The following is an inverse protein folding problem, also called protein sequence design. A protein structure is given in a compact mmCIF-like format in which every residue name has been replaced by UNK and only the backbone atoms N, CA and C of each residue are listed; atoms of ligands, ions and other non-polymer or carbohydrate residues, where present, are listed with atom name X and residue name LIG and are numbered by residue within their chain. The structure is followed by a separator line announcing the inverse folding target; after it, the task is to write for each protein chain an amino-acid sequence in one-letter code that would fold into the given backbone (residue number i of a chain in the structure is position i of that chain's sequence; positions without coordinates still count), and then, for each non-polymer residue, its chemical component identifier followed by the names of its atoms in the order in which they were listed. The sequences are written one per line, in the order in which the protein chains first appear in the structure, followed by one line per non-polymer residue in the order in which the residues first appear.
data_IF_529133508374
#
_entry.id   IF_529133508374
#
_cell.length_a   1.000
_cell.length_b   1.000
_cell.length_c   1.000
_cell.angle_alpha   90.00
_cell.angle_beta   90.00
_cell.angle_gamma   90.00
#
_symmetry.space_group_name_H-M   'P 1'
#
loop_
_entity.id
_entity.type
_entity.pdbx_description
1 polymer ?
#
# COMPACT_ATOMS: atom_id res chain seq x y z
N UNK A 1 22.93 13.40 14.78
CA UNK A 1 21.49 13.10 13.60
C UNK A 1 20.63 14.17 14.20
N UNK A 2 19.92 15.02 13.10
CA UNK A 2 19.36 15.56 12.38
C UNK A 2 18.10 15.31 12.07
N UNK A 3 16.72 15.61 12.12
CA UNK A 3 15.85 15.40 11.45
C UNK A 3 15.38 16.89 11.06
N UNK A 4 14.57 16.82 10.06
CA UNK A 4 13.88 18.23 9.24
C UNK A 4 12.42 17.53 8.62
N UNK A 5 11.52 17.87 9.32
CA UNK A 5 10.18 17.77 9.12
C UNK A 5 10.18 19.03 8.02
N UNK A 6 9.99 18.86 6.84
CA UNK A 6 9.36 20.43 5.72
C UNK A 6 8.16 20.76 6.24
N UNK A 7 7.41 20.04 6.36
CA UNK A 7 5.62 19.49 6.16
C UNK A 7 4.54 19.36 7.37
N UNK A 8 5.29 20.24 8.30
CA UNK A 8 4.86 19.70 9.68
C UNK A 8 4.02 19.64 10.48
N UNK A 9 2.55 20.12 9.49
CA UNK A 9 1.18 19.71 9.95
C UNK A 9 0.94 20.27 11.30
N UNK A 10 0.18 19.04 11.72
CA UNK A 10 -0.55 18.77 13.41
C UNK A 10 0.76 18.39 14.15
N UNK A 11 1.82 17.93 13.54
CA UNK A 11 3.10 17.14 14.30
C UNK A 11 2.85 16.16 14.64
N UNK A 12 1.80 15.39 14.01
CA UNK A 12 1.93 13.97 14.32
C UNK A 12 2.71 13.51 14.15
N UNK A 13 3.26 13.22 12.65
CA UNK A 13 4.57 11.92 12.40
C UNK A 13 5.69 12.88 12.87
N UNK A 14 5.56 14.06 13.17
CA UNK A 14 7.05 14.26 13.53
C UNK A 14 7.16 13.97 14.87
N UNK A 15 6.40 14.04 15.99
CA UNK A 15 6.15 13.70 17.18
C UNK A 15 6.56 12.31 17.86
N UNK A 16 6.56 11.24 16.24
CA UNK A 16 7.12 9.78 16.49
C UNK A 16 8.40 9.93 15.94
N UNK A 17 8.61 10.47 14.85
CA UNK A 17 10.08 10.48 14.39
C UNK A 17 10.97 11.53 15.52
N UNK A 18 10.95 12.59 15.89
CA UNK A 18 11.74 13.23 16.90
C UNK A 18 12.09 13.02 17.34
N UNK A 19 11.89 11.63 18.69
CA UNK A 19 12.52 11.14 19.35
C UNK A 19 13.59 10.17 19.08
N UNK A 20 14.06 9.98 17.97
CA UNK A 20 15.31 8.94 17.81
C UNK A 20 16.06 10.31 17.01
N UNK A 21 15.93 10.87 17.13
CA UNK A 21 16.84 12.47 16.87
C UNK A 21 17.43 13.26 17.62
N UNK A 22 18.85 13.25 17.68
CA UNK A 22 19.59 14.65 18.86
C UNK A 22 18.76 16.05 18.55
N UNK A 23 18.90 16.15 17.26
CA UNK A 23 18.21 17.18 17.22
C UNK A 23 17.19 17.12 15.83
N UNK A 24 15.55 18.05 16.07
CA UNK A 24 14.31 17.91 15.24
C UNK A 24 13.70 19.24 14.84
N UNK A 25 14.06 19.51 13.36
CA UNK A 25 13.10 20.90 12.79
C UNK A 25 12.30 20.30 12.23
N UNK A 26 10.83 21.26 12.91
CA UNK A 26 9.82 21.30 12.49
C UNK A 26 9.57 22.75 11.69
N UNK A 27 8.75 22.23 9.82
CA UNK A 27 8.58 23.84 9.47
C UNK A 27 7.53 23.09 9.06
N UNK A 28 6.52 25.09 9.33
CA UNK A 28 5.18 24.86 9.00
C UNK A 28 5.04 25.96 8.46
N UNK A 29 4.26 26.49 7.07
CA UNK A 29 3.92 27.56 6.87
C UNK A 29 2.49 28.09 7.18
N UNK A 30 1.76 27.43 8.14
CA UNK A 30 0.83 28.12 8.77
C UNK A 30 1.09 28.56 10.63
N UNK A 31 0.66 29.88 10.69
CA UNK A 31 1.83 30.28 12.00
C UNK A 31 0.54 29.55 13.15
N UNK A 32 -0.79 29.06 12.94
CA UNK A 32 -1.39 28.97 14.01
C UNK A 32 -1.23 27.37 14.25
N UNK A 33 -0.82 26.30 13.17
CA UNK A 33 -0.05 25.43 13.84
C UNK A 33 0.93 25.34 14.17
N UNK A 34 2.44 26.11 13.34
CA UNK A 34 3.14 26.55 14.07
C UNK A 34 3.05 26.87 15.77
N UNK A 35 1.96 27.53 15.74
CA UNK A 35 1.49 27.93 17.48
C UNK A 35 1.15 27.09 18.92
N UNK A 36 0.34 25.30 17.91
CA UNK A 36 -0.12 24.66 18.47
C UNK A 36 0.69 23.62 18.57
N UNK A 37 1.99 23.50 17.79
CA UNK A 37 3.04 23.17 17.68
C UNK A 37 4.02 23.30 19.02
N UNK A 38 4.13 24.41 18.98
CA UNK A 38 4.66 25.37 20.34
C UNK A 38 4.35 24.99 21.72
N UNK A 39 3.09 24.81 21.90
CA UNK A 39 2.51 24.19 22.80
C UNK A 39 1.80 22.90 23.21
N UNK A 40 2.31 21.98 22.29
CA UNK A 40 2.27 20.30 22.42
C UNK A 40 3.48 20.04 22.24
N UNK A 41 4.50 20.23 21.67
CA UNK A 41 5.89 19.27 21.72
C UNK A 41 6.55 19.40 22.97
N UNK A 42 6.31 20.50 23.90
CA UNK A 42 7.11 20.18 25.35
C UNK A 42 6.30 18.90 25.99
N UNK A 43 4.91 19.18 25.84
CA UNK A 43 3.55 18.10 26.42
C UNK A 43 3.71 16.47 26.23
N UNK A 44 5.11 16.88 24.68
CA UNK A 44 4.92 15.37 23.86
C UNK A 44 6.59 15.02 24.64
N UNK A 45 6.95 15.57 25.59
CA UNK A 45 8.65 15.13 25.83
C UNK A 45 9.29 15.89 24.76
N UNK A 46 9.08 16.42 24.23
CA UNK A 46 9.72 17.07 22.71
C UNK A 46 10.59 18.32 22.83
N UNK A 47 11.22 18.85 23.81
CA UNK A 47 11.68 20.02 24.71
C UNK A 47 12.87 20.78 23.34
N UNK A 48 13.52 19.43 22.63
CA UNK A 48 14.61 19.60 21.74
C UNK A 48 14.11 20.11 20.33
N UNK A 49 12.80 20.19 20.06
CA UNK A 49 12.14 20.41 19.08
C UNK A 49 12.18 21.67 18.79
N UNK A 50 13.13 22.28 17.45
CA UNK A 50 12.87 23.31 16.57
C UNK A 50 11.62 23.78 15.92
N UNK A 51 10.91 24.63 16.06
CA UNK A 51 9.92 24.98 15.16
C UNK A 51 10.03 26.70 14.42
N UNK A 52 10.05 26.11 13.22
CA UNK A 52 10.08 27.21 12.21
C UNK A 52 8.73 27.21 11.35
N UNK A 53 8.39 29.03 11.46
CA UNK A 53 7.14 28.95 10.77
C UNK A 53 7.51 29.41 9.17
N UNK A 54 7.94 28.89 8.49
CA UNK A 54 8.42 29.00 6.82
C UNK A 54 7.44 28.04 6.34
N UNK A 55 7.30 28.57 4.73
CA UNK A 55 7.12 27.47 3.68
C UNK A 55 8.12 26.40 3.44
N UNK A 56 8.21 25.28 3.42
CA UNK A 56 8.92 24.13 2.95
C UNK A 56 10.03 24.57 2.04
N UNK A 57 9.90 25.08 0.90
CA UNK A 57 10.65 25.33 0.07
C UNK A 57 11.44 26.62 0.00
N UNK A 58 11.55 27.73 0.80
CA UNK A 58 11.98 29.00 1.49
C UNK A 58 12.77 27.95 2.66
N UNK A 59 12.64 27.45 3.88
CA UNK A 59 13.33 26.79 4.66
C UNK A 59 14.29 25.89 3.82
N UNK A 60 14.24 25.01 3.13
CA UNK A 60 15.02 24.15 2.09
C UNK A 60 16.14 24.76 1.63
N UNK A 61 15.96 26.22 0.92
CA UNK A 61 17.14 26.93 0.43
C UNK A 61 17.97 27.50 1.17
N UNK A 62 18.07 27.58 2.68
CA UNK A 62 18.52 28.33 3.80
C UNK A 62 19.22 27.02 4.35
N UNK A 63 18.84 25.69 4.01
CA UNK A 63 19.68 24.33 4.83
C UNK A 63 21.03 24.77 4.21
N UNK A 64 22.08 24.11 4.60
CA UNK A 64 23.49 23.68 4.47
C UNK A 64 23.45 22.68 4.04
N UNK A 65 24.49 22.08 3.06
CA UNK A 65 24.75 20.95 2.43
C UNK A 65 25.08 19.67 3.67
N UNK A 66 24.56 18.60 3.49
CA UNK A 66 24.77 18.08 4.79
C UNK A 66 24.22 18.08 6.34
N UNK A 67 22.96 19.36 6.05
CA UNK A 67 22.93 19.60 7.56
C UNK A 67 21.74 18.62 8.43
N UNK A 68 21.51 18.15 7.13
CA UNK A 68 20.59 17.19 7.79
C UNK A 68 20.89 15.39 7.80
N UNK A 69 20.55 14.95 8.73
CA UNK A 69 20.74 13.50 8.35
C UNK A 69 19.45 12.98 7.74
N UNK A 70 18.00 13.31 8.27
CA UNK A 70 16.81 12.71 7.49
C UNK A 70 16.08 13.67 6.92
N UNK A 71 15.54 14.15 5.68
CA UNK A 71 14.48 15.37 5.63
C UNK A 71 12.83 14.01 5.47
N UNK A 72 11.96 14.68 6.24
CA UNK A 72 10.51 14.33 5.86
C UNK A 72 9.89 15.20 5.16
N UNK A 73 8.85 14.42 4.59
CA UNK A 73 7.77 15.43 3.70
C UNK A 73 6.70 14.89 3.37
N UNK A 74 5.75 15.29 3.86
CA UNK A 74 4.42 14.82 3.48
C UNK A 74 3.60 15.92 2.57
N UNK A 75 3.66 15.98 1.26
CA UNK A 75 2.95 17.04 0.43
C UNK A 75 1.50 16.80 0.41
N UNK A 76 0.90 18.21 0.51
CA UNK A 76 -0.43 18.02 -0.03
C UNK A 76 -0.89 17.81 -1.10
N UNK A 77 -1.93 17.30 -1.29
CA UNK A 77 -2.38 17.23 -3.43
C UNK A 77 -3.41 18.24 -3.05
N UNK A 78 -2.93 19.36 -4.33
CA UNK A 78 -4.47 20.12 -4.82
C UNK A 78 -4.73 20.15 -5.85
N UNK A 79 -5.52 19.69 -6.32
CA UNK A 79 -6.22 19.75 -8.00
C UNK A 79 -6.75 20.58 -8.23
N UNK A 80 -6.22 21.61 -8.60
CA UNK A 80 -6.83 23.06 -9.36
C UNK A 80 -8.13 22.79 -9.65
N UNK A 81 -8.86 21.83 -10.27
CA UNK A 81 -9.83 21.38 -10.62
C UNK A 81 -11.06 20.51 -9.98
N UNK A 82 -10.83 19.60 -8.59
CA UNK A 82 -11.07 19.23 -7.85
C UNK A 82 -11.21 17.71 -8.07
N UNK A 83 -10.78 17.17 -9.27
CA UNK A 83 -10.30 15.86 -9.72
C UNK A 83 -9.76 15.28 -8.31
N UNK A 84 -9.78 14.13 -8.53
CA UNK A 84 -8.33 12.81 -7.47
C UNK A 84 -7.31 13.08 -8.28
N UNK A 85 -6.37 13.50 -7.75
CA UNK A 85 -5.19 13.62 -8.32
C UNK A 85 -4.22 12.31 -7.89
N UNK A 86 -3.87 11.58 -9.19
CA UNK A 86 -3.15 10.42 -8.93
C UNK A 86 -1.76 10.41 -9.17
N UNK A 87 -1.31 11.44 -9.56
CA UNK A 87 0.43 11.69 -10.14
C UNK A 87 0.83 12.49 -9.40
N UNK A 88 1.77 12.25 -9.06
CA UNK A 88 3.24 13.20 -8.11
C UNK A 88 3.46 14.18 -8.50
N UNK A 89 3.45 14.56 -9.56
CA UNK A 89 3.55 16.30 -10.18
C UNK A 89 2.27 17.01 -9.48
N UNK A 90 1.55 16.69 -8.64
CA UNK A 90 0.67 17.16 -8.88
C UNK A 90 0.24 17.62 -6.86
N UNK A 91 1.59 17.21 -6.25
CA UNK A 91 1.79 17.12 -4.66
C UNK A 91 2.40 18.46 -4.75
N UNK A 92 1.93 19.19 -4.13
CA UNK A 92 2.71 20.67 -3.34
C UNK A 92 2.98 20.24 -1.66
N UNK A 93 4.66 20.83 -1.68
CA UNK A 93 5.01 21.58 -2.52
C UNK A 93 5.62 20.09 -3.45
N UNK A 94 6.17 20.38 -4.65
CA UNK A 94 6.68 19.83 -5.84
C UNK A 94 7.67 18.64 -5.46
N UNK A 95 7.77 17.79 -5.25
CA UNK A 95 8.71 16.54 -4.72
C UNK A 95 9.37 16.59 -5.90
N UNK A 96 9.08 16.68 -7.35
CA UNK A 96 10.05 16.26 -8.47
C UNK A 96 10.96 17.55 -8.41
N UNK A 97 10.82 18.40 -8.05
CA UNK A 97 11.73 19.32 -8.51
C UNK A 97 12.32 19.68 -6.98
N UNK A 98 11.89 19.35 -6.13
CA UNK A 98 12.72 19.72 -4.71
C UNK A 98 13.71 18.48 -4.27
N UNK A 99 13.66 17.21 -4.89
CA UNK A 99 14.13 16.22 -4.77
C UNK A 99 16.05 16.68 -4.82
N UNK A 100 16.28 17.31 -5.86
CA UNK A 100 17.88 17.55 -5.79
C UNK A 100 18.40 18.61 -4.36
N UNK A 101 17.47 19.36 -3.85
CA UNK A 101 17.72 20.23 -2.79
C UNK A 101 18.06 19.37 -1.94
N UNK A 102 16.80 18.52 -1.68
CA UNK A 102 16.88 17.88 -0.17
C UNK A 102 18.01 17.03 -0.32
N UNK A 103 17.90 16.11 -1.06
CA UNK A 103 19.36 15.04 -1.49
C UNK A 103 20.93 16.04 -0.98
N UNK A 104 20.73 17.11 -1.31
CA UNK A 104 22.03 17.94 -1.19
C UNK A 104 21.83 18.50 0.18
N UNK A 105 20.77 18.52 1.13
CA UNK A 105 20.89 18.96 2.46
C UNK A 105 20.89 17.43 3.33
N UNK A 106 20.37 16.45 3.09
CA UNK A 106 20.19 15.43 3.56
C UNK A 106 20.63 14.03 2.73
N UNK A 107 21.44 13.20 3.39
CA UNK A 107 21.28 11.88 2.39
C UNK A 107 20.26 10.83 2.19
N UNK A 108 19.53 11.19 3.40
CA UNK A 108 18.18 10.45 3.20
C UNK A 108 16.95 11.13 3.05
N UNK A 109 15.47 11.03 2.16
CA UNK A 109 14.73 11.90 2.29
C UNK A 109 13.56 10.66 2.28
N UNK A 110 12.42 10.83 3.56
CA UNK A 110 11.41 10.29 3.48
C UNK A 110 10.15 10.96 2.83
N UNK A 111 9.34 10.46 2.01
CA UNK A 111 8.33 11.25 1.36
C UNK A 111 6.89 10.66 1.41
N UNK A 112 6.42 11.01 2.30
CA UNK A 112 4.90 10.77 2.35
C UNK A 112 4.07 11.01 1.40
N UNK A 113 3.01 9.92 0.74
CA UNK A 113 2.42 10.00 -0.14
C UNK A 113 0.74 9.10 0.16
N UNK A 114 -0.30 9.95 -0.98
CA UNK A 114 -1.07 9.30 -0.41
C UNK A 114 -1.00 8.02 -1.59
N UNK A 115 -1.71 6.90 -0.63
CA UNK A 115 -2.02 4.83 -1.26
C UNK A 115 -2.94 5.16 -2.41
N UNK A 116 -3.00 6.35 -2.93
CA UNK A 116 -3.53 6.46 -4.81
C UNK A 116 -2.93 6.42 -5.58
N UNK A 117 -1.48 7.34 -5.26
CA UNK A 117 -0.92 7.53 -6.01
C UNK A 117 -0.23 5.92 -6.91
N UNK A 118 0.58 6.16 -8.38
CA UNK A 118 1.07 5.50 -9.12
C UNK A 118 2.50 5.04 -8.60
N UNK A 119 2.41 4.05 -7.86
CA UNK A 119 4.08 3.95 -7.09
C UNK A 119 5.08 3.93 -8.66
N UNK A 120 4.76 2.92 -9.56
CA UNK A 120 6.10 2.74 -11.02
C UNK A 120 5.94 4.49 -11.25
N UNK A 121 5.03 4.96 -11.20
CA UNK A 121 4.98 6.56 -11.94
C UNK A 121 5.47 7.09 -11.31
N UNK A 122 5.51 7.15 -9.65
CA UNK A 122 6.52 8.03 -9.23
C UNK A 122 7.46 7.51 -8.83
N UNK A 123 8.12 6.38 -8.90
CA UNK A 123 9.41 5.94 -8.80
C UNK A 123 10.02 6.30 -10.26
N UNK A 124 9.68 6.15 -11.46
CA UNK A 124 10.05 6.73 -12.29
C UNK A 124 10.54 8.41 -12.41
N UNK A 125 9.41 8.47 -12.36
CA UNK A 125 9.21 10.71 -12.27
C UNK A 125 10.85 10.88 -11.82
N UNK A 126 11.12 10.69 -10.04
CA UNK A 126 11.89 10.82 -8.98
C UNK A 126 13.33 9.84 -9.85
N UNK A 127 12.95 8.78 -9.92
CA UNK A 127 14.51 8.56 -10.65
C UNK A 127 15.78 8.50 -9.43
N UNK A 128 15.25 8.80 -7.94
CA UNK A 128 16.16 8.15 -7.06
C UNK A 128 15.52 7.74 -5.79
N UNK A 129 14.66 6.65 -6.17
CA UNK A 129 14.04 6.15 -4.94
C UNK A 129 14.60 4.47 -4.68
N UNK A 130 15.04 4.31 -3.46
CA UNK A 130 15.92 3.49 -2.99
C UNK A 130 14.80 2.63 -2.00
N UNK A 131 13.64 2.80 -1.63
CA UNK A 131 12.83 1.87 -0.92
C UNK A 131 11.28 2.55 -0.82
N UNK A 132 10.19 1.75 -1.08
CA UNK A 132 8.90 2.52 -0.90
C UNK A 132 8.22 1.05 -0.25
N UNK A 133 7.40 1.59 0.62
CA UNK A 133 6.95 0.81 2.19
C UNK A 133 5.50 1.71 2.03
N UNK A 134 4.58 -0.19 2.06
CA UNK A 134 3.30 0.67 2.02
C UNK A 134 2.57 -0.29 3.01
N UNK A 135 1.75 0.48 4.01
CA UNK A 135 1.51 0.07 5.19
C UNK A 135 -0.08 0.15 4.69
N UNK A 136 -0.38 -1.10 5.30
CA UNK A 136 -1.92 -1.31 5.83
C UNK A 136 -2.06 -1.67 6.87
N UNK A 137 -3.52 -1.71 7.54
CA UNK A 137 -4.01 -1.93 8.85
C UNK A 137 -5.31 -1.95 8.53
N UNK A 138 -6.51 -2.55 9.57
CA UNK A 138 -7.72 -3.09 9.41
C UNK A 138 -8.15 -3.16 8.04
N UNK A 139 -7.47 -3.91 6.93
CA UNK A 139 -8.09 -4.02 5.69
C UNK A 139 -7.97 -3.00 4.90
N UNK A 140 -7.24 -2.17 5.13
CA UNK A 140 -7.11 -0.59 3.91
C UNK A 140 -5.53 0.00 3.81
N UNK A 141 -4.92 0.20 2.82
CA UNK A 141 -3.68 0.99 2.47
C UNK A 141 -3.91 2.00 3.67
N UNK A 142 -3.27 2.58 4.31
CA UNK A 142 -2.81 3.74 5.05
C UNK A 142 -2.00 5.23 4.87
N UNK A 143 -0.68 4.04 4.55
CA UNK A 143 0.01 4.79 4.11
C UNK A 143 1.29 4.35 2.83
N UNK A 144 2.07 5.12 2.14
CA UNK A 144 2.77 5.02 1.13
C UNK A 144 3.66 5.81 1.50
N UNK A 145 5.22 5.37 1.47
CA UNK A 145 6.28 6.32 2.20
C UNK A 145 7.50 5.54 1.00
N UNK A 146 8.01 6.75 0.15
CA UNK A 146 9.11 6.44 -0.68
C UNK A 146 10.45 7.47 0.22
N UNK A 147 11.45 6.40 0.11
CA UNK A 147 12.84 6.69 0.59
C UNK A 147 13.74 7.11 -0.36
N UNK A 148 14.17 8.32 -1.14
CA UNK A 148 15.11 8.64 -1.83
C UNK A 148 16.17 8.71 -1.12
N UNK A 149 17.41 8.54 -2.10
CA UNK A 149 18.40 8.48 -1.45
C UNK A 149 20.04 9.17 -2.59
N UNK A 150 20.83 9.65 -2.16
CA UNK A 150 22.14 10.04 -3.37
C UNK A 150 22.52 8.61 -3.74
N UNK A 151 22.49 7.38 -3.33
CA UNK A 151 23.56 6.66 -3.72
C UNK A 151 22.21 5.94 -5.00
N UNK A 152 20.54 5.80 -5.00
CA UNK A 152 19.80 5.32 -5.65
C UNK A 152 19.75 6.10 -6.77
N UNK A 153 20.66 8.01 -6.39
CA UNK A 153 20.07 8.48 -7.53
C UNK A 153 21.50 7.86 -8.85
N UNK A 154 22.36 7.91 -7.95
CA UNK A 154 23.47 7.66 -9.04
C UNK A 154 23.89 5.69 -9.09
N UNK A 155 22.90 5.09 -9.21
CA UNK A 155 22.33 4.25 -9.53
C UNK A 155 20.98 3.86 -10.41
N UNK A 156 20.67 5.43 -11.29
CA UNK A 156 19.30 5.07 -11.80
C UNK A 156 17.96 5.38 -11.06
N UNK A 157 18.06 4.91 -10.08
CA UNK A 157 16.53 4.52 -8.56
C UNK A 157 15.32 3.92 -9.26
N UNK A 158 15.45 2.99 -10.44
CA UNK A 158 14.19 2.15 -11.00
C UNK A 158 13.78 1.20 -10.37
N UNK A 159 14.78 0.81 -9.56
CA UNK A 159 14.14 -1.15 -9.13
C UNK A 159 14.45 -0.76 -7.21
N UNK A 160 13.44 -0.45 -6.76
CA UNK A 160 13.63 0.11 -5.57
C UNK A 160 13.22 -1.24 -5.09
N UNK A 161 14.05 -1.70 -3.34
CA UNK A 161 12.93 -2.46 -2.20
C UNK A 161 11.79 -1.82 -2.30
N UNK A 162 10.54 -2.51 -1.96
CA UNK A 162 9.06 -2.85 -1.88
C UNK A 162 9.20 -3.42 -0.65
N UNK A 163 8.29 -2.77 -0.28
CA UNK A 163 8.07 -4.04 1.25
C UNK A 163 6.65 -3.70 1.74
N UNK A 164 5.64 -4.51 1.36
CA UNK A 164 4.15 -4.28 1.89
C UNK A 164 4.39 -4.77 3.08
N UNK A 165 3.63 -4.15 3.98
CA UNK A 165 3.82 -4.40 5.59
C UNK A 165 2.18 -4.07 6.06
N UNK A 166 1.17 -5.02 6.57
CA UNK A 166 0.16 -5.41 7.15
C UNK A 166 0.40 -5.13 8.73
N UNK A 167 0.00 -4.18 9.25
CA UNK A 167 0.19 -3.92 10.87
C UNK A 167 -1.54 -4.42 11.67
N UNK A 168 -0.77 -4.76 12.80
CA UNK A 168 -2.26 -5.10 13.55
C UNK A 168 -2.69 -3.89 14.01
N UNK A 169 -4.37 -4.32 14.68
CA UNK A 169 -5.03 -3.33 15.52
C UNK A 169 -4.05 -2.53 16.66
N UNK A 170 -3.04 -3.45 16.95
CA UNK A 170 -2.21 -2.84 18.43
C UNK A 170 -1.16 -2.58 18.41
N UNK A 171 -1.01 -2.18 16.81
CA UNK A 171 0.31 -1.67 15.93
C UNK A 171 1.46 -2.48 15.87
N UNK A 172 1.09 -4.00 16.27
CA UNK A 172 3.04 -4.60 15.82
C UNK A 172 2.32 -5.47 14.21
N UNK A 173 3.70 -5.80 13.84
CA UNK A 173 3.56 -5.89 12.33
C UNK A 173 3.01 -7.46 12.23
N UNK A 174 1.77 -7.61 11.53
CA UNK A 174 1.05 -9.10 11.38
C UNK A 174 1.52 -9.55 10.16
N UNK A 175 2.89 -8.91 9.17
CA UNK A 175 3.76 -9.69 7.99
C UNK A 175 3.92 -8.41 7.37
N UNK A 176 5.18 -9.09 6.63
CA UNK A 176 5.67 -8.06 5.93
C UNK A 176 6.04 -8.79 4.45
N UNK A 177 6.02 -8.39 3.29
CA UNK A 177 6.56 -9.07 2.04
C UNK A 177 7.36 -7.94 1.60
N UNK A 178 8.80 -8.46 1.15
CA UNK A 178 9.55 -7.49 0.15
C UNK A 178 10.58 -8.00 -0.89
N UNK A 179 10.36 -7.57 -1.67
CA UNK A 179 10.97 -7.79 -3.07
C UNK A 179 11.36 -6.47 -4.05
N UNK A 180 11.69 -6.73 -5.28
CA UNK A 180 11.83 -6.15 -6.05
C UNK A 180 11.22 -5.67 -7.27
N UNK A 181 10.65 -4.78 -8.27
CA UNK A 181 10.08 -5.06 -9.79
C UNK A 181 10.61 -5.92 -10.28
N UNK A 182 12.09 -6.28 -10.43
CA UNK A 182 12.53 -7.04 -11.50
C UNK A 182 12.23 -8.48 -10.87
N UNK A 183 12.37 -9.25 -9.61
CA UNK A 183 11.88 -10.00 -9.12
C UNK A 183 10.38 -9.99 -9.32
N UNK A 184 9.27 -9.45 -9.17
CA UNK A 184 8.14 -9.81 -9.70
C UNK A 184 8.15 -9.65 -10.99
N UNK A 185 8.91 -9.00 -12.09
CA UNK A 185 8.60 -9.44 -13.87
C UNK A 185 9.38 -10.41 -14.03
N UNK A 186 10.34 -11.39 -12.91
CA UNK A 186 10.75 -12.26 -13.52
C UNK A 186 10.22 -13.74 -12.83
N UNK A 187 8.84 -13.66 -11.96
CA UNK A 187 8.47 -14.12 -11.61
C UNK A 187 7.66 -15.09 -11.83
N UNK A 188 7.85 -16.46 -11.94
CA UNK A 188 7.06 -17.45 -12.75
C UNK A 188 6.13 -18.66 -11.88
N UNK A 189 5.26 -18.13 -11.15
CA UNK A 189 4.36 -18.98 -10.23
C UNK A 189 3.78 -19.92 -10.95
N UNK A 190 3.30 -21.00 -10.36
CA UNK A 190 2.57 -22.12 -10.81
C UNK A 190 1.26 -21.76 -11.53
N UNK A 191 0.57 -21.91 -11.79
CA UNK A 191 -0.75 -22.19 -12.06
C UNK A 191 -1.72 -23.29 -11.58
N UNK A 192 -3.03 -22.91 -10.94
CA UNK A 192 -3.72 -24.55 -10.92
C UNK A 192 -4.66 -24.85 -12.17
N UNK A 193 -4.44 -26.13 -11.95
CA UNK A 193 -5.30 -26.47 -13.25
C UNK A 193 -6.90 -26.71 -12.98
N UNK A 194 -6.95 -26.67 -11.28
CA UNK A 194 -8.07 -26.44 -10.46
C UNK A 194 -7.69 -25.63 -9.25
N UNK A 195 -8.90 -25.21 -8.84
CA UNK A 195 -9.16 -24.47 -7.29
C UNK A 195 -8.89 -26.00 -6.47
N UNK A 196 -7.72 -25.79 -5.36
CA UNK A 196 -7.59 -26.36 -4.23
C UNK A 196 -8.11 -26.35 -3.15
N UNK A 197 -8.05 -27.00 -1.84
CA UNK A 197 -8.47 -27.11 -0.66
C UNK A 197 -8.66 -25.69 0.01
N UNK A 198 -7.72 -24.60 -0.18
CA UNK A 198 -7.84 -23.60 0.42
C UNK A 198 -7.63 -22.69 -0.68
N UNK A 199 -8.43 -21.52 -0.72
CA UNK A 199 -8.17 -20.26 -1.26
C UNK A 199 -7.75 -19.16 -0.60
N UNK A 200 -6.68 -18.27 -0.82
CA UNK A 200 -6.24 -17.35 -0.83
C UNK A 200 -6.43 -16.16 -0.96
N UNK A 201 -6.70 -14.80 -0.27
CA UNK A 201 -6.95 -13.43 -0.81
C UNK A 201 -6.03 -12.50 -0.43
N UNK A 202 -5.33 -11.50 -1.12
CA UNK A 202 -4.02 -11.37 -0.56
C UNK A 202 -4.69 -9.44 0.19
N UNK A 203 -3.92 -9.28 1.24
CA UNK A 203 -3.97 -7.74 1.47
C UNK A 203 -3.84 -6.84 1.10
N UNK A 204 -4.43 -5.59 1.58
CA UNK A 204 -4.63 -4.63 0.44
C UNK A 204 -2.84 -3.95 0.31
N UNK A 205 -1.82 -4.20 1.09
CA UNK A 205 -0.80 -3.62 1.06
C UNK A 205 -0.02 -4.83 -0.09
N UNK A 206 -0.16 -5.71 -0.09
CA UNK A 206 0.33 -7.10 -0.90
C UNK A 206 -0.40 -6.34 -2.57
N UNK A 207 -1.90 -5.93 -2.55
CA UNK A 207 -2.59 -5.70 -3.86
C UNK A 207 -2.29 -4.13 -4.56
N UNK A 208 -1.52 -3.38 -3.30
CA UNK A 208 -1.27 -2.08 -3.92
C UNK A 208 0.34 -2.19 -4.13
N UNK A 209 1.31 -2.84 -3.48
CA UNK A 209 2.22 -2.86 -4.03
C UNK A 209 2.64 -4.01 -5.21
N UNK A 210 1.48 -4.81 -5.78
CA UNK A 210 1.66 -5.23 -7.14
C UNK A 210 2.41 -6.24 -7.12
N UNK A 211 2.13 -6.83 -5.75
CA UNK A 211 3.52 -8.34 -5.83
C UNK A 211 2.27 -9.38 -5.94
N UNK A 212 2.23 -9.65 -7.15
CA UNK A 212 1.24 -10.36 -7.31
C UNK A 212 1.40 -12.41 -7.93
N UNK A 213 3.01 -11.90 -8.29
CA UNK A 213 3.73 -12.75 -8.40
C UNK A 213 4.58 -13.86 -7.72
N UNK A 214 5.03 -12.44 -6.94
CA UNK A 214 5.73 -12.88 -5.62
C UNK A 214 5.65 -13.41 -4.78
N UNK A 215 4.35 -13.25 -4.74
CA UNK A 215 3.18 -13.10 -3.82
C UNK A 215 3.17 -14.54 -3.50
N UNK A 216 3.01 -15.34 -4.67
CA UNK A 216 2.50 -16.81 -4.68
C UNK A 216 4.16 -17.79 -4.77
N UNK A 217 4.88 -17.14 -5.20
CA UNK A 217 6.27 -18.23 -4.68
C UNK A 217 6.52 -17.31 -3.26
N UNK A 218 6.56 -16.63 -2.84
CA UNK A 218 6.78 -16.53 -1.46
C UNK A 218 6.03 -17.23 -0.20
N UNK A 219 4.60 -17.15 -0.37
CA UNK A 219 3.99 -18.67 0.25
C UNK A 219 3.66 -19.59 -0.14
N UNK A 220 4.66 -20.53 -1.39
CA UNK A 220 4.46 -21.89 -2.35
C UNK A 220 2.83 -21.89 -2.65
N UNK A 221 2.41 -20.81 -3.22
CA UNK A 221 0.79 -21.18 -3.47
C UNK A 221 0.94 -20.71 -5.33
N UNK A 222 -0.51 -21.51 -5.71
CA UNK A 222 -0.49 -21.53 -6.87
C UNK A 222 -1.37 -20.11 -7.13
N UNK A 223 -1.58 -19.85 -8.22
CA UNK A 223 -2.50 -19.08 -9.01
C UNK A 223 -3.43 -19.69 -9.36
N UNK A 224 -4.79 -19.08 -9.01
CA UNK A 224 -5.90 -19.37 -9.96
C UNK A 224 -6.07 -19.12 -11.64
N UNK A 225 -5.23 -18.01 -11.99
CA UNK A 225 -5.05 -17.89 -13.71
C UNK A 225 -3.91 -16.64 -13.57
N UNK A 226 -3.30 -16.92 -14.52
CA UNK A 226 -2.08 -15.59 -14.81
C UNK A 226 -2.97 -13.92 -14.58
N UNK A 227 -3.95 -13.72 -14.76
CA UNK A 227 -4.80 -12.35 -14.27
C UNK A 227 -5.74 -12.58 -12.88
N UNK A 228 -5.76 -13.78 -12.50
CA UNK A 228 -6.12 -13.96 -11.16
C UNK A 228 -5.32 -13.60 -10.06
N UNK A 229 -5.67 -12.25 -8.99
CA UNK A 229 -5.27 -12.41 -7.93
C UNK A 229 -6.00 -13.35 -6.68
N UNK A 230 -6.14 -14.40 -6.70
CA UNK A 230 -6.62 -15.32 -6.04
C UNK A 230 -5.69 -16.50 -6.15
N UNK A 231 -5.28 -17.05 -4.95
CA UNK A 231 -4.42 -18.27 -4.95
C UNK A 231 -4.71 -19.48 -4.16
N UNK A 232 -4.27 -20.87 -4.53
CA UNK A 232 -4.59 -22.01 -3.81
C UNK A 232 -3.99 -23.02 -3.26
N UNK A 233 -4.11 -23.64 -2.54
CA UNK A 233 -3.31 -24.42 -1.79
C UNK A 233 -4.20 -25.94 -1.25
N UNK A 234 -3.11 -27.26 -1.14
CA UNK A 234 -3.98 -28.26 -0.28
C UNK A 234 -3.69 -27.90 0.81
N UNK A 235 -2.85 -27.52 1.53
CA UNK A 235 -2.54 -27.08 2.78
C UNK A 235 -3.13 -25.97 3.42
N UNK A 236 -3.57 -25.61 4.80
CA UNK A 236 -3.12 -24.20 5.46
C UNK A 236 -1.61 -23.79 5.38
N UNK A 237 -1.80 -22.29 5.04
CA UNK A 237 -0.28 -21.49 4.33
C UNK A 237 -0.82 -21.14 5.90
N UNK A 238 0.12 -20.79 7.31
CA UNK A 238 0.10 -20.13 8.07
C UNK A 238 0.77 -18.50 8.07
N UNK A 239 0.10 -17.10 8.74
CA UNK A 239 0.86 -16.69 8.48
C UNK A 239 0.70 -15.54 7.07
N UNK A 240 -0.43 -16.08 6.07
CA UNK A 240 -0.30 -15.33 4.93
C UNK A 240 -1.11 -14.12 5.17
N UNK A 241 -0.49 -13.09 4.35
CA UNK A 241 -1.07 -11.61 4.48
C UNK A 241 -2.36 -11.56 3.91
N UNK A 242 -3.36 -11.74 4.39
CA UNK A 242 -4.48 -11.63 3.29
C UNK A 242 -5.32 -12.63 4.12
N UNK A 243 -6.64 -12.78 3.48
CA UNK A 243 -7.53 -13.75 4.11
C UNK A 243 -7.40 -15.21 3.65
N UNK A 244 -7.60 -15.96 4.43
CA UNK A 244 -7.89 -17.01 4.03
C UNK A 244 -9.27 -18.07 4.21
N UNK A 245 -9.21 -18.85 2.87
CA UNK A 245 -11.10 -19.66 2.99
C UNK A 245 -10.81 -21.14 2.87
N UNK A 246 -11.51 -21.83 3.11
CA UNK A 246 -11.71 -23.49 2.63
C UNK A 246 -12.91 -22.96 1.77
N UNK A 247 -12.14 -24.04 0.92
CA UNK A 247 -13.41 -23.77 -0.28
C UNK A 247 -14.34 -25.30 -0.37
N UNK A 248 -15.46 -25.20 -0.49
CA UNK A 248 -16.58 -26.05 -0.37
C UNK A 248 -17.47 -26.31 -1.70
N UNK A 249 -17.44 -25.64 -2.26
CA UNK A 249 -17.74 -26.28 -4.06
C UNK A 249 -17.22 -24.89 -4.67
N UNK A 250 -16.99 -25.73 -5.80
CA UNK A 250 -16.76 -24.34 -7.41
C UNK A 250 -18.01 -25.13 -8.19
N UNK A 251 -18.73 -24.14 -9.08
CA UNK A 251 -19.70 -23.94 -9.75
C UNK A 251 -19.26 -23.04 -10.89
N UNK A 252 -19.71 -23.48 -11.85
CA UNK A 252 -19.32 -23.00 -13.20
C UNK A 252 -20.52 -21.96 -13.39
N UNK A 253 -20.36 -20.89 -14.11
CA UNK A 253 -21.49 -20.03 -14.46
C UNK A 253 -22.48 -20.71 -15.46
N UNK A 254 -23.36 -21.43 -15.58
CA UNK A 254 -24.03 -21.81 -16.07
C UNK A 254 -25.47 -21.92 -15.72
N UNK A 255 -26.78 -22.25 -15.86
CA UNK A 255 -28.30 -21.84 -15.53
C UNK A 255 -28.25 -23.17 -14.43
N UNK A 256 -28.31 -24.12 -14.22
CA UNK A 256 -27.92 -25.67 -13.82
C UNK A 256 -27.49 -25.11 -12.61
N UNK A 257 -26.04 -24.99 -12.58
CA UNK A 257 -24.99 -24.36 -11.66
C UNK A 257 -25.64 -23.72 -10.57
N UNK A 258 -25.74 -21.88 -11.13
CA UNK A 258 -26.44 -20.99 -10.57
C UNK A 258 -27.93 -21.75 -9.59
N UNK A 259 -28.23 -22.65 -10.45
CA UNK A 259 -29.52 -23.14 -9.37
C UNK A 259 -29.17 -23.86 -8.34
N UNK A 260 -28.13 -25.31 -8.69
CA UNK A 260 -28.03 -25.69 -7.04
C UNK A 260 -26.50 -24.88 -6.31
N UNK A 261 -26.50 -23.66 -6.68
CA UNK A 261 -25.41 -22.63 -5.47
C UNK A 261 -26.53 -22.02 -4.69
N UNK A 262 -27.81 -21.90 -5.44
CA UNK A 262 -28.92 -21.10 -5.07
C UNK A 262 -29.56 -22.31 -3.75
N UNK A 263 -29.68 -23.62 -4.12
CA UNK A 263 -29.77 -24.25 -3.30
C UNK A 263 -29.15 -24.35 -1.61
N UNK A 264 -27.94 -23.89 -1.63
CA UNK A 264 -27.10 -23.91 -0.73
C UNK A 264 -26.88 -23.16 0.17
N UNK A 265 -27.36 -22.03 -0.55
CA UNK A 265 -27.24 -20.11 -0.13
C UNK A 265 -28.08 -19.40 -0.24
N UNK A 266 -28.84 -18.58 0.42
CA UNK A 266 -29.68 -17.55 -0.38
C UNK A 266 -28.75 -16.24 0.02
N UNK A 267 -27.44 -16.49 1.22
CA UNK A 267 -26.65 -14.93 1.72
C UNK A 267 -25.22 -15.34 2.09
N UNK A 268 -24.70 -14.34 0.89
CA UNK A 268 -23.34 -14.89 0.79
C UNK A 268 -22.45 -13.46 0.84
N UNK A 269 -21.49 -13.16 1.31
CA UNK A 269 -20.37 -12.28 0.62
C UNK A 269 -19.65 -12.00 -0.49
N UNK A 270 -20.06 -11.49 -1.87
CA UNK A 270 -19.69 -11.51 -2.94
C UNK A 270 -18.52 -10.66 -3.47
N UNK A 271 -17.24 -11.76 -3.64
CA UNK A 271 -16.50 -10.47 -4.69
C UNK A 271 -16.11 -11.45 -5.82
N UNK A 272 -15.54 -10.57 -6.52
CA UNK A 272 -15.53 -10.63 -8.58
C UNK A 272 -13.64 -10.28 -8.23
N UNK A 273 -13.35 -11.37 -9.17
CA UNK A 273 -11.81 -11.35 -9.18
C UNK A 273 -11.51 -11.91 -10.50
N UNK A 274 -11.05 -11.35 -11.65
CA UNK A 274 -10.81 -11.75 -12.90
C UNK A 274 -12.61 -11.52 -13.36
N UNK A 275 -13.25 -11.75 -13.64
CA UNK A 275 -14.97 -11.60 -14.31
C UNK A 275 -15.52 -11.10 -14.96
N UNK A 276 -16.21 -11.22 -15.96
CA UNK A 276 -17.08 -10.41 -16.56
C UNK A 276 -18.56 -9.80 -16.47
N UNK A 277 -18.49 -9.71 -15.20
CA UNK A 277 -20.06 -9.44 -14.24
C UNK A 277 -19.61 -8.34 -13.34
N UNK A 278 -20.38 -7.47 -12.85
CA UNK A 278 -20.05 -7.19 -11.56
C UNK A 278 -20.71 -7.31 -10.36
N UNK A 279 -20.86 -7.13 -8.86
CA UNK A 279 -20.98 -7.93 -7.84
C UNK A 279 -22.41 -7.45 -7.89
N UNK A 280 -22.82 -6.38 -8.40
CA UNK A 280 -24.80 -6.21 -8.43
C UNK A 280 -25.08 -6.74 -9.20
N UNK A 281 -24.92 -7.16 -10.44
CA UNK A 281 -25.16 -7.85 -11.54
C UNK A 281 -25.94 -9.44 -11.00
N UNK A 282 -24.30 -9.68 -10.22
CA UNK A 282 -23.73 -11.49 -9.79
C UNK A 282 -25.08 -11.53 -8.66
N UNK A 283 -24.72 -10.79 -7.78
CA UNK A 283 -26.39 -10.58 -6.78
C UNK A 283 -27.67 -10.42 -6.75
N UNK A 284 -27.93 -9.96 -8.24
CA UNK A 284 -29.19 -10.12 -8.61
C UNK A 284 -29.27 -11.57 -9.30
N UNK A 285 -28.55 -11.93 -10.08
CA UNK A 285 -28.50 -12.62 -10.80
C UNK A 285 -28.80 -13.72 -10.23
N UNK A 286 -27.74 -14.15 -9.12
CA UNK A 286 -28.13 -15.25 -8.16
C UNK A 286 -29.03 -15.10 -6.88
N UNK A 287 -29.62 -13.61 -6.51
CA UNK A 287 -30.56 -13.83 -5.96
C UNK A 287 -30.15 -13.54 -4.27
N UNK A 288 -28.77 -13.20 -4.26
CA UNK A 288 -28.24 -13.40 -2.51
C UNK A 288 -28.45 -12.06 -1.53
N UNK A 289 -28.56 -12.31 -0.79
CA UNK A 289 -28.89 -11.05 0.33
C UNK A 289 -26.86 -11.30 0.72
N UNK A 290 -26.57 -10.02 1.28
CA UNK A 290 -25.20 -9.87 1.86
C UNK A 290 -24.85 -10.02 3.27
N UNK A 291 -23.90 -10.55 3.31
CA UNK A 291 -23.66 -10.99 4.69
C UNK A 291 -23.74 -12.51 4.75
N UNK A 292 -23.60 -13.37 6.35
CA UNK A 292 -23.78 -14.80 6.14
C UNK A 292 -22.34 -15.48 6.57
N UNK A 293 -22.20 -17.04 6.68
CA UNK A 293 -20.81 -17.17 6.98
C UNK A 293 -20.15 -17.89 5.53
N UNK A 294 -20.58 -17.73 4.13
CA UNK A 294 -20.50 -17.74 3.05
C UNK A 294 -19.90 -16.83 2.18
N UNK A 295 -18.59 -17.32 1.70
CA UNK A 295 -18.17 -15.74 0.76
C UNK A 295 -18.33 -16.50 -0.36
N UNK A 296 -18.36 -16.11 -1.43
CA UNK A 296 -18.40 -16.41 -3.11
C UNK A 296 -17.65 -15.85 -3.89
N UNK A 297 -16.67 -15.93 -4.14
CA UNK A 297 -15.52 -15.34 -5.21
C UNK A 297 -15.73 -15.75 -6.94
N UNK A 298 -16.43 -14.99 -7.67
CA UNK A 298 -17.00 -14.78 -9.23
C UNK A 298 -15.17 -15.09 -9.79
N UNK A 299 -14.56 -15.74 -10.56
CA UNK A 299 -13.58 -15.39 -11.01
C UNK A 299 -13.24 -16.79 -12.44
N UNK A 300 -11.97 -16.27 -13.06
CA UNK A 300 -11.51 -16.97 -14.28
C UNK A 300 -10.72 -17.78 -13.41
N UNK A 301 -10.45 -19.03 -14.42
CA UNK A 301 -9.54 -19.96 -13.81
C UNK A 301 -8.90 -20.84 -15.42
N UNK A 302 -8.00 -21.00 -14.98
CA UNK A 302 -6.21 -21.56 -15.90
C UNK A 302 -6.67 -21.27 -17.01
N UNK A 303 -8.00 -22.35 -17.48
CA UNK A 303 -8.54 -22.78 -19.01
C UNK A 303 -9.26 -22.19 -19.43
N UNK A 304 -9.75 -20.44 -18.95
CA UNK A 304 -10.47 -19.42 -19.22
C UNK A 304 -12.10 -19.58 -18.88
N UNK A 305 -12.43 -20.97 -17.86
CA UNK A 305 -13.31 -21.37 -17.26
C UNK A 305 -13.95 -19.87 -16.30
N UNK A 306 -15.39 -19.66 -16.49
CA UNK A 306 -15.99 -19.02 -15.14
C UNK A 306 -16.54 -19.29 -14.56
N UNK A 307 -15.89 -19.55 -13.42
CA UNK A 307 -16.43 -20.33 -11.83
C UNK A 307 -16.71 -19.29 -10.64
N UNK A 308 -17.90 -19.70 -9.86
CA UNK A 308 -17.75 -19.05 -8.63
C UNK A 308 -17.40 -20.40 -7.55
N UNK A 309 -16.60 -19.53 -6.84
CA UNK A 309 -15.82 -20.42 -5.38
C UNK A 309 -17.13 -20.58 -4.32
N UNK A 310 -17.38 -21.40 -3.50
CA UNK A 310 -18.47 -21.31 -2.60
C UNK A 310 -17.43 -21.47 -1.30
N UNK A 311 -16.92 -20.67 -0.44
CA UNK A 311 -16.01 -20.77 0.44
C UNK A 311 -16.20 -20.57 1.73
N UNK A 312 -16.11 -20.87 3.10
CA UNK A 312 -16.02 -20.14 4.11
C UNK A 312 -14.67 -19.75 4.85
N UNK A 313 -14.51 -18.98 5.52
CA UNK A 313 -13.04 -18.29 6.25
C UNK A 313 -12.84 -19.05 6.96
N UNK A 314 -11.45 -19.24 7.10
CA UNK A 314 -11.05 -19.90 8.39
C UNK A 314 -10.42 -18.93 9.59
#
# INVERSE_FOLDING_TARGET
QHLVDLTGGLGVDFSFMAPLFAQATYVEQQPQLCQLAAHNMPLLALPHARIVNADATQHLTQLAPDSASLIFIDPARRSATGRKTVLIEDCQPDIITLAPSMLKAAPVVVVKLSTMLDIAAAVRALGCVSQVHIVATAGECKDLLLVITRQAKAQGGTNPLITATNMLPDGTIGGSLTFTPQDEANATPPIAAQPLRYIYEPGPAIMKAGAFKTTALHYQLQKLHTNTHLYTADHLVPDFQGRTFELKATYTFGKAQLKALRSVTTQANLAVRNFPASVDSLRKRLKLRDGGPYYIFATTLADGTHALLLCERV
#
